data_IF_142106618641
#
_entry.id   IF_142106618641
#
_cell.length_a   1.000
_cell.length_b   1.000
_cell.length_c   1.000
_cell.angle_alpha   90.00
_cell.angle_beta   90.00
_cell.angle_gamma   90.00
#
_symmetry.space_group_name_H-M   'P 1'
#
loop_
_entity.id
_entity.type
_entity.pdbx_description
1 polymer ?
#
# COMPACT_ATOMS: atom_id res chain seq x y z
N UNK A 1 13.85 -11.78 -11.96
CA UNK A 1 13.41 -10.50 -12.19
C UNK A 1 13.61 -10.30 -13.76
N UNK A 2 12.74 -9.94 -14.44
CA UNK A 2 13.22 -8.95 -15.22
C UNK A 2 13.64 -7.79 -15.74
N UNK A 3 14.05 -7.53 -17.17
CA UNK A 3 14.58 -5.85 -17.13
C UNK A 3 12.77 -4.55 -17.04
N UNK A 4 13.27 -3.50 -16.93
CA UNK A 4 12.20 -2.62 -17.35
C UNK A 4 11.35 -2.17 -18.31
N UNK A 5 12.03 -3.07 -19.61
CA UNK A 5 11.50 -2.94 -20.92
C UNK A 5 10.38 -4.36 -20.88
N UNK A 6 11.09 -4.98 -20.45
CA UNK A 6 9.98 -6.29 -20.10
C UNK A 6 8.93 -6.05 -19.40
N UNK A 7 8.99 -5.19 -17.98
CA UNK A 7 7.91 -4.83 -17.48
C UNK A 7 6.70 -3.89 -17.96
N UNK A 8 7.32 -3.17 -18.75
CA UNK A 8 6.10 -1.96 -19.99
C UNK A 8 5.46 -2.22 -20.47
N UNK A 9 5.73 -4.03 -20.90
CA UNK A 9 5.11 -4.76 -21.83
C UNK A 9 3.68 -5.53 -21.09
N UNK A 10 3.94 -5.72 -19.90
CA UNK A 10 3.08 -6.60 -18.94
C UNK A 10 1.34 -5.65 -19.14
N UNK A 11 -0.02 -6.22 -19.30
CA UNK A 11 -0.90 -6.59 -19.00
C UNK A 11 -1.56 -6.78 -18.14
N UNK A 12 -1.33 -7.73 -18.15
CA UNK A 12 -2.76 -8.66 -16.70
C UNK A 12 -2.19 -8.56 -15.86
N UNK A 13 -2.90 -8.76 -15.08
CA UNK A 13 -2.29 -7.66 -13.36
C UNK A 13 -1.52 -9.34 -13.06
N UNK A 14 -2.04 -10.96 -13.05
CA UNK A 14 -1.26 -11.74 -12.59
C UNK A 14 0.11 -11.83 -13.22
N UNK A 15 0.63 -11.46 -14.39
CA UNK A 15 1.68 -11.45 -15.03
C UNK A 15 2.77 -10.30 -14.03
N UNK A 16 2.14 -9.90 -13.56
CA UNK A 16 3.11 -8.35 -12.63
C UNK A 16 2.98 -9.23 -11.46
N UNK A 17 2.23 -10.05 -11.15
CA UNK A 17 2.89 -11.16 -10.07
C UNK A 17 4.03 -11.97 -9.76
N UNK A 18 4.14 -12.60 -11.30
CA UNK A 18 4.87 -13.55 -11.90
C UNK A 18 5.94 -13.31 -12.55
N UNK A 19 6.35 -12.02 -12.78
CA UNK A 19 7.57 -11.00 -12.98
C UNK A 19 7.85 -10.59 -11.92
N UNK A 20 7.57 -10.77 -10.84
CA UNK A 20 8.47 -10.34 -9.75
C UNK A 20 8.59 -11.55 -8.38
N UNK A 21 8.06 -12.57 -9.26
CA UNK A 21 8.04 -14.03 -8.73
C UNK A 21 7.31 -14.03 -7.34
N UNK A 22 6.12 -13.26 -6.80
CA UNK A 22 5.09 -13.02 -5.61
C UNK A 22 3.91 -14.31 -5.76
N UNK A 23 3.97 -14.57 -4.73
CA UNK A 23 2.64 -15.56 -3.73
C UNK A 23 1.68 -14.52 -4.17
N UNK A 24 0.18 -14.80 -4.48
CA UNK A 24 -1.20 -14.40 -4.59
C UNK A 24 -2.18 -15.55 -3.94
N UNK A 25 -3.32 -14.92 -3.82
CA UNK A 25 -4.72 -15.45 -4.01
C UNK A 25 -5.27 -14.99 -4.85
N UNK A 26 -5.24 -15.91 -6.02
CA UNK A 26 -6.02 -16.01 -7.26
C UNK A 26 -6.95 -14.92 -6.99
N UNK A 27 -8.07 -15.69 -6.16
CA UNK A 27 -9.81 -15.19 -6.39
C UNK A 27 -9.55 -13.62 -5.81
N UNK A 28 -8.52 -13.13 -4.80
CA UNK A 28 -8.48 -12.29 -4.13
C UNK A 28 -7.93 -10.84 -5.51
N UNK A 29 -6.99 -11.65 -6.41
CA UNK A 29 -6.78 -10.99 -7.71
C UNK A 29 -7.76 -10.92 -8.77
N UNK A 30 -8.65 -12.04 -9.15
CA UNK A 30 -9.64 -11.42 -9.86
C UNK A 30 -10.86 -10.99 -9.64
N UNK A 31 -10.98 -10.54 -7.85
CA UNK A 31 -11.92 -9.76 -7.48
C UNK A 31 -11.84 -7.98 -8.11
N UNK A 32 -10.46 -7.73 -7.26
CA UNK A 32 -10.12 -6.49 -6.97
C UNK A 32 -9.05 -6.44 -8.20
N UNK A 33 -8.72 -6.42 -8.94
CA UNK A 33 -7.68 -6.67 -10.05
C UNK A 33 -7.61 -4.80 -10.69
N UNK A 34 -8.98 -4.63 -10.94
CA UNK A 34 -8.86 -2.99 -11.47
C UNK A 34 -8.86 -2.12 -10.01
N UNK A 35 -8.66 -2.31 -9.47
CA UNK A 35 -8.87 -1.66 -7.52
C UNK A 35 -7.54 -1.63 -7.70
N UNK A 36 -6.62 -3.15 -7.57
CA UNK A 36 -5.27 -2.40 -7.18
C UNK A 36 -4.68 -2.19 -8.20
N UNK A 37 -4.95 -2.70 -9.45
CA UNK A 37 -3.80 -1.82 -10.53
C UNK A 37 -3.97 -0.02 -10.95
N UNK A 38 -5.29 0.26 -10.90
CA UNK A 38 -5.36 1.57 -10.65
C UNK A 38 -4.24 2.48 -9.58
N UNK A 39 -4.27 1.73 -7.74
CA UNK A 39 -3.10 2.07 -7.25
C UNK A 39 -2.22 1.87 -7.19
N UNK A 40 -1.73 0.79 -8.10
CA UNK A 40 -0.07 0.15 -8.12
C UNK A 40 0.21 1.26 -9.38
N UNK A 41 -0.79 1.77 -10.25
CA UNK A 41 -0.20 2.52 -11.67
C UNK A 41 -0.09 4.08 -10.88
N UNK A 42 -0.82 4.80 -9.46
CA UNK A 42 -0.46 5.65 -9.00
C UNK A 42 0.56 5.90 -8.60
N UNK A 43 1.18 4.79 -8.39
CA UNK A 43 2.58 4.84 -7.40
C UNK A 43 3.54 4.60 -8.36
N UNK A 44 3.12 3.82 -9.54
CA UNK A 44 4.64 3.83 -10.58
C UNK A 44 4.64 5.04 -11.70
N UNK A 45 3.14 5.55 -11.35
CA UNK A 45 3.17 7.35 -12.12
C UNK A 45 4.26 8.53 -11.27
N UNK A 46 4.19 8.31 -9.17
CA UNK A 46 4.96 8.98 -8.90
C UNK A 46 6.36 8.84 -9.14
N UNK A 47 6.49 7.19 -9.17
CA UNK A 47 8.13 6.73 -8.88
C UNK A 47 8.74 7.46 -10.12
N UNK A 48 8.11 7.78 -11.10
CA UNK A 48 8.58 8.24 -12.56
C UNK A 48 9.14 9.57 -12.43
N UNK A 49 8.36 10.46 -11.76
CA UNK A 49 8.62 11.68 -10.97
C UNK A 49 9.75 11.74 -10.41
N UNK A 50 10.50 10.73 -9.60
CA UNK A 50 11.80 10.52 -8.80
C UNK A 50 13.08 9.87 -9.54
N UNK A 51 14.06 10.23 -9.40
CA UNK A 51 15.29 9.51 -9.59
C UNK A 51 15.71 8.69 -8.90
N UNK A 52 15.51 7.35 -9.31
CA UNK A 52 16.19 6.04 -8.58
C UNK A 52 17.57 5.75 -9.00
N UNK A 53 18.28 6.11 -9.84
CA UNK A 53 19.80 6.41 -10.15
C UNK A 53 20.08 5.29 -10.90
N UNK A 54 18.98 3.86 -10.80
CA UNK A 54 18.89 3.03 -11.98
C UNK A 54 17.64 2.09 -11.91
N UNK A 55 17.66 1.99 -12.93
CA UNK A 55 16.86 0.54 -13.50
C UNK A 55 16.38 -0.65 -12.21
N UNK A 56 17.46 -0.91 -12.10
CA UNK A 56 17.18 -2.10 -11.07
C UNK A 56 16.57 -1.42 -9.64
N UNK A 57 16.87 -0.35 -8.79
CA UNK A 57 16.31 0.14 -7.33
C UNK A 57 14.40 0.80 -8.25
N UNK A 58 14.37 1.01 -9.40
CA UNK A 58 12.81 1.59 -9.73
C UNK A 58 11.96 0.06 -9.87
N UNK A 59 12.90 -0.79 -10.51
CA UNK A 59 12.20 -2.20 -10.63
C UNK A 59 11.72 -3.10 -9.03
N UNK A 60 12.92 -2.86 -7.73
CA UNK A 60 12.12 -2.81 -6.48
C UNK A 60 11.56 -2.20 -5.84
N UNK A 61 11.24 -1.12 -6.11
CA UNK A 61 10.62 -0.03 -5.68
C UNK A 61 8.97 -0.33 -6.22
N UNK A 62 9.12 -0.76 -7.89
CA UNK A 62 7.44 -1.35 -8.34
C UNK A 62 7.35 -2.62 -7.85
N UNK A 63 8.27 -3.57 -7.14
CA UNK A 63 7.85 -4.51 -6.41
C UNK A 63 7.17 -3.88 -5.01
N UNK A 64 7.90 -3.43 -4.36
CA UNK A 64 7.63 -3.03 -3.03
C UNK A 64 6.14 -2.49 -2.75
N UNK A 65 5.56 -1.38 -4.34
CA UNK A 65 4.54 -0.88 -4.58
C UNK A 65 3.87 -2.26 -4.59
N UNK A 66 3.78 -2.94 -5.17
CA UNK A 66 2.71 -4.23 -5.93
C UNK A 66 2.10 -4.70 -4.66
N UNK A 67 3.38 -5.18 -3.53
CA UNK A 67 3.46 -5.79 -2.43
C UNK A 67 2.18 -5.18 -1.61
N UNK A 68 2.81 -3.74 -1.20
CA UNK A 68 1.73 -3.01 -0.57
C UNK A 68 0.10 -2.70 -0.75
N UNK A 69 0.00 -2.98 -2.24
CA UNK A 69 -1.36 -2.47 -2.26
C UNK A 69 -1.59 -3.89 -2.25
N UNK A 70 -1.17 -5.14 -2.79
CA UNK A 70 -1.64 -6.35 -2.27
C UNK A 70 -2.03 -6.70 -0.78
N UNK A 71 -1.59 -6.70 -0.07
CA UNK A 71 -1.42 -6.57 1.06
C UNK A 71 -2.21 -5.86 2.07
N UNK A 72 -2.69 -4.32 1.83
CA UNK A 72 -3.73 -3.49 1.86
C UNK A 72 -5.42 -4.15 1.12
N UNK A 73 -5.67 -4.93 0.80
CA UNK A 73 -6.90 -5.78 -0.15
C UNK A 73 -6.50 -7.10 0.74
N UNK A 74 -5.63 -7.90 1.11
CA UNK A 74 -5.83 -8.83 1.27
C UNK A 74 -6.11 -8.78 2.87
N UNK A 75 -6.00 -7.52 3.80
CA UNK A 75 -5.79 -7.11 4.69
C UNK A 75 -7.78 -6.65 5.30
N UNK A 76 -8.59 -6.55 4.30
CA UNK A 76 -9.69 -5.84 4.31
C UNK A 76 -9.43 -4.53 4.14
N UNK A 77 -8.63 -3.66 3.84
CA UNK A 77 -8.23 -2.26 3.71
C UNK A 77 -7.72 -2.15 2.12
N UNK A 78 -9.10 -1.33 1.29
CA UNK A 78 -9.12 -0.49 0.15
C UNK A 78 -9.30 0.80 0.08
N UNK A 79 -8.17 1.61 0.41
CA UNK A 79 -7.85 2.50 0.83
C UNK A 79 -8.32 3.46 -0.80
N UNK A 80 -8.39 4.50 -0.59
CA UNK A 80 -8.88 5.02 -2.14
C UNK A 80 -7.17 5.74 -2.65
N UNK A 81 -7.04 6.55 -3.43
CA UNK A 81 -5.58 7.22 -4.15
C UNK A 81 -5.23 8.39 -3.04
N UNK A 82 -6.59 9.05 -2.88
CA UNK A 82 -5.98 10.09 -2.02
C UNK A 82 -5.82 9.83 -0.59
N UNK A 83 -6.39 8.46 -0.15
CA UNK A 83 -6.06 8.36 1.27
C UNK A 83 -4.57 7.46 1.77
N UNK A 84 -3.90 6.75 0.34
CA UNK A 84 -2.81 6.30 -0.08
C UNK A 84 -1.99 7.95 0.50
N UNK A 85 -1.60 8.74 -0.06
CA UNK A 85 -1.38 9.84 -0.73
C UNK A 85 -1.00 10.86 0.38
N UNK A 86 -2.40 10.96 1.20
CA UNK A 86 -2.59 11.69 2.41
C UNK A 86 -1.71 11.15 3.62
N UNK A 87 -1.48 9.72 3.41
CA UNK A 87 -1.02 9.18 4.59
C UNK A 87 0.88 9.66 4.37
N UNK A 88 1.44 9.61 3.29
CA UNK A 88 2.62 9.87 3.03
C UNK A 88 3.34 10.98 3.59
N UNK A 89 2.19 11.82 3.04
CA UNK A 89 2.37 13.53 2.94
C UNK A 89 2.18 14.06 4.52
N UNK A 90 1.36 13.17 5.20
CA UNK A 90 0.98 13.96 7.19
C UNK A 90 1.06 12.35 7.71
N UNK A 91 1.81 11.59 7.82
CA UNK A 91 1.83 10.47 8.30
C UNK A 91 1.18 10.83 10.10
N UNK A 92 -0.29 10.20 9.58
CA UNK A 92 -0.89 10.45 11.21
C UNK A 92 -0.41 9.19 11.94
N UNK A 93 0.22 9.59 13.33
CA UNK A 93 0.14 8.80 15.03
C UNK A 93 -0.67 7.76 14.72
N UNK A 94 -1.70 7.68 13.68
CA UNK A 94 -2.80 5.95 14.13
C UNK A 94 -2.12 5.67 12.84
N UNK A 95 -1.16 5.97 12.25
CA UNK A 95 -1.05 4.75 11.18
C UNK A 95 -0.69 3.41 11.50
N UNK A 96 -0.14 3.43 12.91
CA UNK A 96 0.51 1.99 13.91
C UNK A 96 -0.87 0.95 14.63
N UNK A 97 -2.03 1.82 14.13
CA UNK A 97 -2.96 1.00 14.58
C UNK A 97 -3.85 0.26 13.86
N UNK A 98 -3.11 -1.07 13.67
CA UNK A 98 -3.84 -2.06 12.13
C UNK A 98 -5.11 -2.27 12.82
N UNK A 99 -5.99 -2.02 13.77
CA UNK A 99 -6.79 -2.53 14.53
C UNK A 99 -7.89 -1.65 15.26
N UNK A 100 -8.01 -0.36 15.56
CA UNK A 100 -8.73 0.38 15.99
C UNK A 100 -9.95 0.85 14.84
N UNK A 101 -11.35 0.37 15.38
CA UNK A 101 -12.21 1.03 14.46
C UNK A 101 -12.78 2.57 14.66
N UNK A 102 -11.84 3.21 15.57
CA UNK A 102 -12.25 4.52 15.94
C UNK A 102 -10.77 5.18 16.11
N UNK A 103 -10.00 6.30 15.28
CA UNK A 103 -9.30 7.12 15.10
C UNK A 103 -9.90 8.82 16.04
N UNK A 104 -9.18 9.18 17.24
CA UNK A 104 -9.26 10.05 17.79
C UNK A 104 -8.80 11.36 17.47
N UNK A 105 -9.32 12.74 16.57
CA UNK A 105 -8.36 13.41 16.62
C UNK A 105 -7.43 13.99 17.44
N UNK A 106 -6.49 13.66 17.12
CA UNK A 106 -5.34 14.02 18.10
C UNK A 106 -5.09 16.18 18.41
N UNK A 107 -5.96 16.27 19.41
CA UNK A 107 -5.25 17.47 20.27
C UNK A 107 -3.96 17.18 20.10
N UNK A 108 -2.74 18.35 20.07
CA UNK A 108 -1.58 18.17 20.19
C UNK A 108 -1.83 17.85 21.36
N UNK A 109 -0.76 16.71 21.91
CA UNK A 109 -0.22 16.23 23.03
C UNK A 109 1.31 16.55 23.26
N UNK A 110 1.96 17.45 23.53
CA UNK A 110 3.17 17.29 24.01
C UNK A 110 3.71 16.44 24.72
N UNK A 111 5.01 15.36 24.32
CA UNK A 111 5.54 14.49 25.74
C UNK A 111 4.98 13.07 25.14
N UNK A 112 5.93 12.93 24.09
CA UNK A 112 5.08 11.07 23.50
C UNK A 112 5.07 10.10 24.53
N UNK A 113 3.79 9.75 24.50
CA UNK A 113 3.89 7.68 24.34
C UNK A 113 2.53 7.39 24.38
N UNK A 114 1.87 6.73 23.58
CA UNK A 114 0.41 6.11 23.27
C UNK A 114 -0.63 6.74 23.25
N UNK A 115 -0.61 6.95 21.69
CA UNK A 115 -2.10 7.49 20.67
C UNK A 115 -2.50 6.37 20.69
N UNK A 116 -2.53 5.17 21.18
CA UNK A 116 -3.90 3.91 21.05
C UNK A 116 -4.58 3.60 22.51
N UNK A 117 -5.53 4.10 22.47
CA UNK A 117 -6.31 3.62 23.79
C UNK A 117 -7.38 2.91 23.07
N UNK A 118 -7.63 1.34 23.70
CA UNK A 118 -8.53 0.35 23.18
C UNK A 118 -9.26 0.00 24.48
N UNK A 119 -10.56 1.25 24.25
CA UNK A 119 -11.50 0.80 25.14
C UNK A 119 -12.14 -0.35 24.75
N UNK A 120 -11.43 -1.00 25.79
CA UNK A 120 -12.28 -2.66 26.42
C UNK A 120 -13.94 -2.03 27.07
N UNK A 121 -15.12 -1.69 26.60
CA UNK A 121 -15.79 -1.53 27.53
C UNK A 121 -16.31 -3.38 27.74
N UNK A 122 -15.72 -3.80 28.85
CA UNK A 122 -16.63 -5.00 29.51
C UNK A 122 -17.91 -4.61 30.15
N UNK A 123 -18.99 -4.74 29.67
CA UNK A 123 -20.22 -4.32 30.44
C UNK A 123 -20.32 -5.63 31.39
N UNK A 124 -20.16 -5.17 32.99
CA UNK A 124 -20.69 -6.19 34.10
C UNK A 124 -21.92 -6.34 33.93
#
# INVERSE_FOLDING_TARGET
MGTLAEFEQISDTEDFFDFFDLEYDERLVQVKRFHMMKKFGELVEKAKGHDFGNDEKLLEYYRFALITVYKNFENGYSPSAADVWEMFDKPSACGTCSTSSSCSTIEEVSNGVHACTTNHSISF
#
